data_IF_185104962937
#
_entry.id   IF_185104962937
#
_cell.length_a   1.000
_cell.length_b   1.000
_cell.length_c   1.000
_cell.angle_alpha   90.00
_cell.angle_beta   90.00
_cell.angle_gamma   90.00
#
_symmetry.space_group_name_H-M   'P 1'
#
loop_
_entity.id
_entity.type
_entity.pdbx_description
1 polymer ?
#
# COMPACT_ATOMS: atom_id res chain seq x y z
N UNK A 1 48.12 26.72 6.97
CA UNK A 1 47.42 25.33 7.46
C UNK A 1 47.23 24.18 6.65
N UNK A 2 45.76 24.18 6.56
CA UNK A 2 44.84 23.54 5.80
C UNK A 2 45.89 23.38 4.08
N UNK A 3 45.68 24.58 3.30
CA UNK A 3 46.31 25.42 2.31
C UNK A 3 47.77 24.15 2.20
N UNK A 4 48.67 24.37 2.60
CA UNK A 4 50.24 24.13 2.67
C UNK A 4 50.02 22.48 2.85
N UNK A 5 48.70 21.48 3.31
CA UNK A 5 49.28 20.23 3.48
C UNK A 5 48.35 19.90 1.96
N UNK A 6 47.57 20.23 1.37
CA UNK A 6 46.99 19.92 -0.14
C UNK A 6 47.98 20.90 -0.97
N UNK A 7 48.81 21.45 -0.87
CA UNK A 7 49.82 21.62 -1.90
C UNK A 7 50.84 20.46 -1.68
N UNK A 8 51.05 20.01 -0.27
CA UNK A 8 51.99 18.83 -0.27
C UNK A 8 51.40 17.66 -0.96
N UNK A 9 49.91 17.61 -0.24
CA UNK A 9 49.44 16.15 -1.59
C UNK A 9 49.37 15.90 -3.02
N UNK A 10 49.25 17.31 -3.23
CA UNK A 10 49.47 18.31 -4.97
C UNK A 10 50.95 17.38 -5.65
N UNK A 11 51.64 17.75 -4.28
CA UNK A 11 53.27 17.21 -4.97
C UNK A 11 53.14 15.87 -4.65
N UNK A 12 52.84 15.23 -4.47
CA UNK A 12 53.26 14.02 -3.91
C UNK A 12 52.55 13.07 -5.08
N UNK A 13 51.01 13.69 -5.58
CA UNK A 13 50.21 12.92 -6.09
C UNK A 13 50.95 12.74 -7.89
N UNK A 14 51.65 13.97 -8.08
CA UNK A 14 52.65 14.30 -9.58
C UNK A 14 53.83 13.29 -9.83
N UNK A 15 54.25 12.85 -8.20
CA UNK A 15 55.20 11.87 -8.58
C UNK A 15 54.59 10.51 -7.37
N UNK A 16 53.95 9.85 -8.20
CA UNK A 16 53.41 8.76 -7.27
C UNK A 16 54.38 7.59 -7.88
N UNK A 17 54.90 7.01 -6.95
CA UNK A 17 55.24 5.81 -6.70
C UNK A 17 54.99 4.80 -7.58
N UNK A 18 54.91 3.98 -8.95
CA UNK A 18 54.47 2.83 -9.25
C UNK A 18 54.51 1.58 -8.40
N UNK A 19 53.83 1.04 -8.22
CA UNK A 19 54.46 -0.23 -7.30
C UNK A 19 54.40 -1.49 -8.70
N UNK A 20 55.36 -2.76 -7.54
CA UNK A 20 55.95 -3.01 -8.67
C UNK A 20 54.76 -4.15 -9.23
N UNK A 21 54.58 -4.49 -10.53
CA UNK A 21 54.42 -5.37 -11.03
C UNK A 21 54.18 -6.96 -10.20
N UNK A 22 55.06 -7.44 -9.32
CA UNK A 22 55.37 -8.24 -8.82
C UNK A 22 54.41 -8.18 -7.67
N UNK A 23 54.27 -7.01 -6.59
CA UNK A 23 53.46 -6.77 -5.87
C UNK A 23 52.07 -6.70 -6.03
N UNK A 24 51.66 -6.16 -7.16
CA UNK A 24 50.44 -5.97 -7.40
C UNK A 24 49.95 -7.55 -7.67
N UNK A 25 50.64 -8.19 -8.65
CA UNK A 25 50.36 -9.56 -9.08
C UNK A 25 50.35 -10.40 -7.65
N UNK A 26 50.54 -10.62 -6.61
CA UNK A 26 50.63 -10.81 -5.24
C UNK A 26 49.49 -10.20 -4.81
N UNK A 27 48.48 -8.89 -4.63
CA UNK A 27 47.63 -8.27 -3.52
C UNK A 27 46.35 -9.03 -4.56
N UNK A 28 46.11 -8.95 -5.44
CA UNK A 28 45.12 -9.37 -6.57
C UNK A 28 45.16 -10.73 -5.92
N UNK A 29 46.08 -12.02 -6.27
CA UNK A 29 45.84 -13.14 -5.82
C UNK A 29 45.43 -13.50 -4.20
N UNK A 30 45.77 -12.81 -4.09
CA UNK A 30 45.38 -12.81 -2.47
C UNK A 30 44.24 -11.62 -1.95
N UNK A 31 43.43 -10.42 -2.84
CA UNK A 31 42.43 -10.49 -2.70
C UNK A 31 41.17 -11.27 -3.07
N UNK A 32 41.38 -11.74 -4.18
CA UNK A 32 40.84 -13.12 -4.83
C UNK A 32 40.66 -14.26 -3.81
N UNK A 33 41.52 -14.41 -3.34
CA UNK A 33 41.76 -15.67 -1.83
C UNK A 33 40.57 -15.47 -0.80
N UNK A 34 40.96 -13.70 -0.48
CA UNK A 34 39.08 -13.11 0.72
C UNK A 34 38.13 -12.65 0.25
N UNK A 35 38.09 -12.82 -1.17
CA UNK A 35 36.78 -12.41 -1.97
C UNK A 35 35.56 -13.17 -1.35
N UNK A 36 34.77 -12.64 -0.24
CA UNK A 36 33.32 -13.14 -0.06
C UNK A 36 32.63 -14.02 -0.92
N UNK A 37 32.77 -14.91 -0.81
CA UNK A 37 31.68 -15.82 -2.49
C UNK A 37 30.25 -15.04 -1.61
N UNK A 38 29.78 -14.78 -2.57
CA UNK A 38 28.69 -14.50 -2.45
C UNK A 38 27.40 -15.78 -2.12
N UNK A 39 26.88 -15.57 -1.07
CA UNK A 39 26.09 -16.80 -1.16
C UNK A 39 24.69 -17.12 -1.16
N UNK A 40 24.62 -17.52 -2.51
CA UNK A 40 23.29 -17.65 -2.96
C UNK A 40 22.17 -17.53 -2.45
N UNK A 41 21.49 -16.38 -1.59
CA UNK A 41 20.21 -16.48 -0.82
C UNK A 41 18.83 -16.83 -1.86
N UNK A 42 18.21 -18.06 -1.34
CA UNK A 42 17.49 -18.43 -2.21
C UNK A 42 16.74 -17.50 -1.56
N UNK A 43 15.64 -16.51 -2.22
CA UNK A 43 14.68 -15.66 -2.31
C UNK A 43 12.89 -16.94 -2.29
N UNK A 44 12.59 -17.37 -1.34
CA UNK A 44 11.45 -17.98 -1.59
C UNK A 44 10.02 -17.13 -2.21
N UNK A 45 9.61 -17.96 -3.60
CA UNK A 45 8.63 -17.42 -4.38
C UNK A 45 7.54 -17.01 -3.77
N UNK A 46 6.88 -15.80 -3.22
CA UNK A 46 5.72 -15.43 -2.55
C UNK A 46 4.74 -16.53 -3.19
N UNK A 47 3.75 -17.16 -2.74
CA UNK A 47 2.66 -17.77 -3.22
C UNK A 47 1.39 -17.02 -3.47
N UNK A 48 0.95 -17.40 -4.09
CA UNK A 48 -0.41 -16.80 -4.92
C UNK A 48 -1.31 -16.05 -4.65
N UNK A 49 -1.85 -16.27 -2.56
CA UNK A 49 -2.45 -15.74 -1.67
C UNK A 49 -1.35 -14.76 -1.50
N UNK A 50 0.15 -14.69 -1.36
CA UNK A 50 0.76 -13.61 -0.86
C UNK A 50 1.02 -12.49 -1.82
N UNK A 51 1.09 -12.83 -3.21
CA UNK A 51 1.05 -11.80 -4.06
C UNK A 51 -0.40 -11.00 -4.16
N UNK A 52 -1.51 -11.72 -4.08
CA UNK A 52 -2.85 -10.69 -3.38
C UNK A 52 -2.83 -9.99 -2.41
N UNK A 53 -2.49 -10.58 -1.29
CA UNK A 53 -2.04 -10.01 -0.14
C UNK A 53 -0.83 -8.50 -0.55
N UNK A 54 0.07 -8.71 -1.10
CA UNK A 54 0.97 -7.39 -1.33
C UNK A 54 0.74 -6.72 -2.26
N UNK A 55 -0.45 -6.86 -3.21
CA UNK A 55 -1.41 -5.63 -4.04
C UNK A 55 -2.41 -5.09 -2.90
N UNK A 56 -2.85 -5.09 -2.20
CA UNK A 56 -3.54 -4.84 -1.42
C UNK A 56 -2.63 -4.03 0.40
N UNK A 57 -1.16 -4.15 -0.27
CA UNK A 57 -0.86 -3.76 1.10
C UNK A 57 -0.01 -4.72 2.29
N UNK A 58 -0.58 -5.86 2.06
CA UNK A 58 -0.01 -6.84 3.23
C UNK A 58 -1.20 -7.70 3.67
N UNK A 59 -0.65 -8.85 4.21
CA UNK A 59 -2.46 -9.81 4.87
C UNK A 59 -3.17 -9.05 5.54
N UNK A 60 -2.60 -8.11 6.72
CA UNK A 60 -3.77 -7.33 7.06
C UNK A 60 -4.43 -6.68 7.08
N UNK A 61 -4.07 -5.79 5.46
CA UNK A 61 -5.23 -4.91 4.60
C UNK A 61 -6.56 -6.00 4.18
N UNK A 62 -5.68 -6.95 3.34
CA UNK A 62 -6.48 -8.25 3.11
C UNK A 62 -7.53 -8.78 3.95
N UNK A 63 -7.23 -8.48 4.83
CA UNK A 63 -7.71 -9.43 6.18
C UNK A 63 -8.83 -8.12 6.84
N UNK A 64 -8.84 -6.84 6.41
CA UNK A 64 -9.69 -5.84 6.94
C UNK A 64 -10.93 -5.82 5.70
N UNK A 65 -10.46 -5.58 4.57
CA UNK A 65 -11.30 -5.71 3.42
C UNK A 65 -12.01 -7.13 3.70
N UNK A 66 -11.37 -7.97 3.49
CA UNK A 66 -12.38 -9.35 3.99
C UNK A 66 -13.41 -9.11 4.52
N UNK A 67 -12.95 -8.68 6.06
CA UNK A 67 -13.47 -8.40 7.55
C UNK A 67 -15.07 -7.40 6.91
N UNK A 68 -14.63 -6.22 6.45
CA UNK A 68 -15.90 -5.21 5.68
C UNK A 68 -16.80 -5.71 4.51
N UNK A 69 -16.40 -6.69 4.03
CA UNK A 69 -17.64 -7.42 2.98
C UNK A 69 -18.32 -8.18 3.79
N UNK A 70 -18.08 -9.02 4.81
CA UNK A 70 -18.79 -9.66 5.37
C UNK A 70 -19.79 -9.20 6.47
N UNK A 71 -19.06 -8.13 6.86
CA UNK A 71 -19.66 -7.15 8.19
C UNK A 71 -20.97 -6.58 7.38
N UNK A 72 -20.72 -5.97 5.94
CA UNK A 72 -21.54 -5.78 4.95
C UNK A 72 -22.49 -6.33 4.15
N UNK A 73 -22.30 -7.59 4.33
CA UNK A 73 -23.56 -8.71 4.33
C UNK A 73 -24.39 -9.35 4.92
N UNK A 74 -23.36 -9.22 6.51
CA UNK A 74 -24.32 -9.22 7.34
C UNK A 74 -25.40 -8.32 7.58
N UNK A 75 -24.64 -6.81 7.46
CA UNK A 75 -25.43 -5.56 8.30
C UNK A 75 -26.80 -5.87 6.48
N UNK A 76 -26.66 -5.94 5.36
CA UNK A 76 -27.53 -6.29 4.72
C UNK A 76 -28.55 -7.12 4.66
N UNK A 77 -28.23 -8.19 4.74
CA UNK A 77 -29.00 -9.82 4.65
C UNK A 77 -29.55 -9.62 6.35
N UNK A 78 -29.44 -8.68 7.31
CA UNK A 78 -29.83 -9.13 8.59
C UNK A 78 -30.91 -7.90 8.64
N UNK A 79 -31.87 -7.76 8.06
CA UNK A 79 -33.10 -6.53 8.23
C UNK A 79 -33.21 -7.12 9.43
N UNK A 80 -32.94 -5.95 11.03
CA UNK A 80 -33.52 -5.77 11.82
C UNK A 80 -34.85 -5.82 12.39
N UNK A 81 -35.57 -6.56 13.06
CA UNK A 81 -36.91 -6.54 13.71
C UNK A 81 -37.45 -5.50 14.32
N UNK A 82 -37.88 -4.36 13.98
CA UNK A 82 -38.47 -3.18 14.10
C UNK A 82 -37.83 -2.19 13.13
N UNK A 83 -37.00 -2.14 12.70
CA UNK A 83 -36.75 -0.93 11.00
C UNK A 83 -37.86 -0.63 10.45
N UNK A 84 -39.23 -1.73 9.91
CA UNK A 84 -40.15 -1.87 9.35
C UNK A 84 -40.90 -0.53 10.38
N UNK A 85 -41.12 -0.48 12.24
CA UNK A 85 -41.93 0.10 12.56
C UNK A 85 -41.47 1.60 12.73
N UNK A 86 -40.22 1.74 12.39
CA UNK A 86 -39.62 3.20 12.35
C UNK A 86 -39.59 3.59 11.24
N UNK A 87 -39.39 3.22 9.89
CA UNK A 87 -39.92 2.94 8.63
C UNK A 87 -41.57 3.94 8.73
N UNK A 88 -42.48 3.09 9.21
CA UNK A 88 -43.39 3.15 9.02
C UNK A 88 -44.03 4.49 10.00
N UNK A 89 -43.47 4.67 11.21
CA UNK A 89 -43.53 5.93 11.58
C UNK A 89 -42.92 7.13 11.34
N UNK A 90 -41.90 7.16 10.50
CA UNK A 90 -41.08 8.29 9.20
C UNK A 90 -42.39 8.01 8.00
N UNK A 91 -42.67 7.29 7.54
CA UNK A 91 -43.49 7.48 6.88
C UNK A 91 -44.89 7.83 6.88
N UNK A 92 -45.48 7.38 7.95
CA UNK A 92 -47.15 8.43 8.71
C UNK A 92 -46.46 9.51 8.75
N UNK A 93 -45.14 10.25 9.17
CA UNK A 93 -44.83 11.52 9.34
C UNK A 93 -45.17 12.60 7.82
N UNK A 94 -44.58 11.70 6.79
CA UNK A 94 -44.97 11.95 5.44
C UNK A 94 -46.24 12.21 5.01
N UNK A 95 -47.15 11.05 5.36
CA UNK A 95 -48.42 11.55 4.86
C UNK A 95 -49.23 12.63 5.89
N UNK A 96 -48.85 13.82 6.94
CA UNK A 96 -48.85 14.50 7.33
C UNK A 96 -48.82 15.79 6.35
N UNK A 97 -48.16 15.60 5.06
CA UNK A 97 -48.20 16.63 4.23
C UNK A 97 -49.62 17.18 3.80
N UNK A 98 -50.02 18.04 4.04
CA UNK A 98 -51.07 18.64 3.35
C UNK A 98 -50.93 18.63 2.08
N UNK A 99 -51.68 18.29 1.02
CA UNK A 99 -51.47 18.16 -0.29
C UNK A 99 -52.39 19.33 -0.90
N UNK A 100 -51.22 20.50 -0.83
CA UNK A 100 -51.55 21.53 -1.73
C UNK A 100 -52.16 21.36 -3.36
N UNK A 101 -51.79 20.39 -3.66
CA UNK A 101 -52.18 19.67 -5.14
C UNK A 101 -53.82 18.95 -5.13
N UNK A 102 -55.02 19.64 -5.69
CA UNK A 102 -56.26 19.34 -6.13
C UNK A 102 -55.77 17.84 -6.83
N UNK A 103 -56.29 16.52 -5.70
CA UNK A 103 -56.23 15.16 -6.76
C UNK A 103 -56.79 14.71 -8.06
N UNK A 104 -56.16 14.11 -8.76
CA UNK A 104 -56.36 13.53 -10.15
C UNK A 104 -58.08 13.33 -10.63
N UNK A 105 -58.59 12.69 -9.19
CA UNK A 105 -60.38 12.88 -8.88
C UNK A 105 -60.90 13.80 -9.33
N UNK A 106 -60.45 14.83 -8.37
CA UNK A 106 -61.60 16.49 -8.72
C UNK A 106 -60.93 17.03 -9.59
N UNK A 107 -60.18 16.47 -11.10
CA UNK A 107 -59.94 17.45 -12.47
C UNK A 107 -60.90 16.13 -12.77
N UNK A 108 -61.06 14.84 -12.51
CA UNK A 108 -62.33 14.19 -13.71
C UNK A 108 -63.32 14.22 -13.26
N UNK A 109 -63.68 14.83 -12.51
CA UNK A 109 -65.30 14.84 -11.40
C UNK A 109 -65.85 15.87 -11.79
N UNK A 110 -65.38 16.97 -12.82
CA UNK A 110 -65.39 18.00 -13.45
C UNK A 110 -66.30 18.19 -14.95
N UNK A 111 -65.94 17.12 -15.54
CA UNK A 111 -66.53 16.20 -16.81
C UNK A 111 -67.68 16.03 -16.61
#
# INVERSE_FOLDING_TARGET
>A
MMDDLDDLFASAKRDAMQPSAALMARVLADATREQPKAALRVVPKPGFWAGLATLFGGGGVLAGVGSAAVAGLVLGFVQPVGFGSVTDLLAADTLGGVEFMPGIDALLAEE
#
